data_IF_729088372882
#
_entry.id   IF_729088372882
#
_cell.length_a   1.000
_cell.length_b   1.000
_cell.length_c   1.000
_cell.angle_alpha   90.00
_cell.angle_beta   90.00
_cell.angle_gamma   90.00
#
_symmetry.space_group_name_H-M   'P 1'
#
loop_
_entity.id
_entity.type
_entity.pdbx_description
1 polymer ?
#
# COMPACT_ATOMS: atom_id res chain seq x y z
N UNK A 1 45.21 4.51 10.34
CA UNK A 1 44.37 3.81 11.48
C UNK A 1 44.45 2.73 11.35
N UNK A 2 45.58 2.15 12.19
CA UNK A 2 45.93 0.79 12.20
C UNK A 2 46.93 0.27 13.47
N UNK A 3 46.47 1.33 14.76
CA UNK A 3 47.35 1.06 15.55
C UNK A 3 46.29 0.50 17.16
N UNK A 4 45.42 0.49 17.04
CA UNK A 4 44.04 0.15 17.95
C UNK A 4 44.01 -1.18 17.97
N UNK A 5 44.39 -1.64 16.86
CA UNK A 5 43.90 -3.41 16.67
C UNK A 5 45.17 -4.69 17.53
N UNK A 6 46.17 -3.70 18.06
CA UNK A 6 47.64 -4.71 18.33
C UNK A 6 48.03 -4.87 19.76
N UNK A 7 46.37 -4.08 20.42
CA UNK A 7 47.00 -4.09 22.27
C UNK A 7 45.70 -5.20 22.43
N UNK A 8 44.67 -5.35 21.88
CA UNK A 8 43.39 -6.27 22.25
C UNK A 8 43.91 -7.54 22.05
N UNK A 9 45.13 -7.81 21.31
CA UNK A 9 45.13 -9.46 20.75
C UNK A 9 46.31 -10.05 21.84
N UNK A 10 46.80 -9.20 23.03
CA UNK A 10 47.81 -9.87 24.19
C UNK A 10 46.62 -10.38 25.14
N UNK A 11 45.84 -9.94 25.40
CA UNK A 11 45.06 -10.13 26.86
C UNK A 11 44.77 -11.66 26.89
N UNK A 12 43.95 -12.23 25.69
CA UNK A 12 43.45 -13.53 25.64
C UNK A 12 43.65 -14.82 25.96
N UNK A 13 45.04 -14.88 26.34
CA UNK A 13 46.14 -16.30 26.32
C UNK A 13 46.10 -16.58 27.63
N UNK A 14 45.97 -16.19 28.99
CA UNK A 14 45.57 -16.53 30.41
C UNK A 14 44.93 -17.13 30.85
N UNK A 15 43.91 -17.13 30.13
CA UNK A 15 42.77 -18.05 31.24
C UNK A 15 42.40 -19.72 30.89
N UNK A 16 43.49 -20.69 31.44
CA UNK A 16 44.10 -21.30 31.71
C UNK A 16 44.75 -21.94 32.18
N UNK A 17 44.86 -22.04 33.68
CA UNK A 17 45.47 -23.00 34.75
C UNK A 17 44.95 -22.31 36.02
N UNK A 18 44.39 -23.49 37.03
CA UNK A 18 44.59 -23.07 38.57
C UNK A 18 42.94 -23.73 39.20
N UNK A 19 42.41 -24.69 39.22
CA UNK A 19 42.53 -25.75 40.20
C UNK A 19 42.64 -25.07 41.86
N UNK A 20 41.46 -25.75 42.70
CA UNK A 20 41.27 -26.11 44.05
C UNK A 20 41.28 -25.17 44.79
N UNK A 21 39.99 -25.70 45.63
CA UNK A 21 39.73 -25.68 47.18
C UNK A 21 38.86 -25.43 47.94
N UNK A 22 38.33 -25.89 48.61
CA UNK A 22 37.51 -25.60 49.83
C UNK A 22 38.50 -25.72 50.68
N UNK A 23 38.83 -24.96 51.46
CA UNK A 23 39.80 -24.99 52.81
C UNK A 23 39.31 -23.91 53.80
N UNK A 24 38.33 -24.12 54.54
CA UNK A 24 37.27 -23.95 55.45
C UNK A 24 38.50 -23.65 56.66
N UNK A 25 39.34 -22.78 56.97
CA UNK A 25 40.15 -22.91 58.10
C UNK A 25 40.35 -21.28 58.67
N UNK A 26 39.51 -21.01 59.95
CA UNK A 26 39.56 -19.69 60.62
C UNK A 26 41.34 -19.59 60.75
N UNK A 27 41.63 -18.32 59.96
CA UNK A 27 42.92 -18.06 61.34
C UNK A 27 42.69 -16.21 60.56
N UNK A 28 42.44 -15.75 62.15
CA UNK A 28 42.54 -14.57 61.90
C UNK A 28 44.42 -13.85 62.40
N UNK A 29 44.06 -13.53 60.89
CA UNK A 29 45.25 -12.84 60.65
C UNK A 29 45.30 -11.07 61.06
N UNK A 30 46.12 -10.96 62.00
CA UNK A 30 46.02 -9.72 62.88
C UNK A 30 46.60 -9.10 62.23
N UNK A 31 46.15 -8.13 60.98
CA UNK A 31 46.03 -6.97 60.33
C UNK A 31 47.25 -6.17 60.54
N UNK A 32 48.13 -6.38 60.56
CA UNK A 32 49.49 -5.56 60.10
C UNK A 32 49.33 -4.71 58.87
N UNK A 33 49.01 -3.10 58.84
CA UNK A 33 48.39 -2.48 58.45
C UNK A 33 49.87 -2.19 57.34
N UNK A 34 50.26 -3.19 55.96
CA UNK A 34 51.11 -2.66 55.05
C UNK A 34 50.92 -1.48 54.95
N UNK A 35 52.51 -0.92 54.01
CA UNK A 35 52.19 0.52 54.20
C UNK A 35 52.11 0.48 52.34
N UNK A 36 52.16 -0.78 51.71
CA UNK A 36 51.48 -1.08 50.33
C UNK A 36 50.02 -0.07 49.48
N UNK A 37 49.43 -0.64 50.55
CA UNK A 37 48.00 0.26 50.36
C UNK A 37 48.26 1.77 49.86
N UNK A 38 48.88 2.53 50.25
CA UNK A 38 49.09 3.89 49.95
C UNK A 38 49.90 4.51 49.22
N UNK A 39 50.74 3.35 48.42
CA UNK A 39 51.03 3.61 47.19
C UNK A 39 50.26 3.41 45.79
N UNK A 40 49.40 1.97 46.23
CA UNK A 40 48.55 1.72 45.03
C UNK A 40 47.57 2.49 45.09
N UNK A 41 46.94 3.03 46.15
CA UNK A 41 45.92 4.56 46.03
C UNK A 41 46.32 5.55 45.18
N UNK A 42 47.90 6.09 45.77
CA UNK A 42 48.25 6.96 44.77
C UNK A 42 48.69 6.66 43.31
N UNK A 43 48.96 5.80 42.83
CA UNK A 43 49.32 5.19 41.32
C UNK A 43 48.08 5.37 40.96
N UNK A 44 46.36 4.42 41.47
CA UNK A 44 45.14 4.75 41.28
C UNK A 44 45.00 5.89 40.78
N UNK A 45 45.13 6.76 41.42
CA UNK A 45 44.94 8.60 41.44
C UNK A 45 45.16 9.28 40.88
N UNK A 46 46.59 8.64 40.39
CA UNK A 46 47.24 9.03 38.92
C UNK A 46 46.68 9.08 37.80
N UNK A 47 46.54 7.29 37.48
CA UNK A 47 46.25 6.77 36.45
C UNK A 47 43.83 7.37 36.11
N UNK A 48 43.59 7.34 37.19
CA UNK A 48 42.32 7.80 37.12
C UNK A 48 42.42 9.42 36.37
N UNK A 49 43.36 10.47 37.00
CA UNK A 49 43.24 11.88 36.51
C UNK A 49 43.64 11.72 35.16
N UNK A 50 44.79 11.29 34.78
CA UNK A 50 45.22 10.81 33.44
C UNK A 50 44.04 10.17 32.59
N UNK A 51 43.35 9.53 33.04
CA UNK A 51 42.11 8.97 32.13
C UNK A 51 41.18 10.12 32.07
N UNK A 52 40.96 10.71 33.10
CA UNK A 52 40.01 11.82 33.33
C UNK A 52 40.48 13.33 32.70
N UNK A 53 41.70 13.24 32.18
CA UNK A 53 42.11 14.47 31.23
C UNK A 53 42.44 13.85 30.05
N UNK A 54 42.40 12.60 29.45
CA UNK A 54 42.59 12.05 28.23
C UNK A 54 41.48 13.14 27.39
N UNK A 55 41.90 13.34 25.98
CA UNK A 55 40.91 14.14 24.98
C UNK A 55 39.58 13.26 24.52
N UNK A 56 39.84 11.77 24.38
CA UNK A 56 38.03 11.08 24.85
C UNK A 56 36.96 11.33 25.87
N UNK A 57 37.94 11.68 27.18
CA UNK A 57 36.90 11.90 28.30
C UNK A 57 36.24 13.69 27.90
N UNK A 58 37.48 14.21 27.74
CA UNK A 58 37.20 15.44 27.81
C UNK A 58 35.87 15.75 26.67
N UNK A 59 35.94 15.11 25.54
CA UNK A 59 35.12 15.36 24.85
C UNK A 59 33.28 14.55 24.56
N UNK A 60 33.45 13.27 25.79
CA UNK A 60 32.69 12.70 26.43
C UNK A 60 31.61 13.97 27.05
N UNK A 61 32.65 14.18 28.10
CA UNK A 61 32.09 15.38 29.26
C UNK A 61 31.35 16.71 28.16
N UNK A 62 31.89 17.26 27.21
CA UNK A 62 31.17 18.21 26.31
C UNK A 62 30.19 17.38 25.87
N UNK A 63 30.14 16.71 25.52
CA UNK A 63 28.77 15.67 24.86
C UNK A 63 27.85 15.53 26.01
N UNK A 64 27.94 15.10 26.86
CA UNK A 64 27.05 14.70 28.00
C UNK A 64 26.40 16.63 28.43
N UNK A 65 27.02 17.33 28.63
CA UNK A 65 26.63 18.66 28.84
C UNK A 65 25.81 19.24 28.17
N UNK A 66 26.19 19.04 26.32
CA UNK A 66 25.57 19.51 25.71
C UNK A 66 24.27 18.86 25.40
N UNK A 67 23.94 17.53 25.57
CA UNK A 67 23.00 16.53 25.37
C UNK A 67 21.85 16.95 26.79
N UNK A 68 22.41 17.34 27.83
CA UNK A 68 21.84 17.62 29.27
C UNK A 68 20.86 19.09 28.67
N UNK A 69 21.91 19.63 28.03
CA UNK A 69 20.96 21.02 27.88
C UNK A 69 19.86 21.33 26.80
N UNK A 70 20.62 20.33 25.53
CA UNK A 70 19.09 19.68 24.49
C UNK A 70 17.83 19.28 24.91
N UNK A 71 17.95 18.21 26.00
CA UNK A 71 17.20 17.16 26.69
C UNK A 71 16.09 17.83 27.23
N UNK A 72 15.33 18.12 26.91
CA UNK A 72 13.60 18.83 27.62
C UNK A 72 13.88 17.58 29.19
N UNK A 73 14.40 16.90 29.52
CA UNK A 73 14.25 16.52 30.34
C UNK A 73 15.31 16.16 31.54
N UNK A 74 16.27 17.13 31.28
CA UNK A 74 17.42 17.22 31.86
C UNK A 74 17.69 18.41 32.37
N UNK A 75 18.38 18.89 33.52
CA UNK A 75 18.75 19.94 33.14
C UNK A 75 20.31 20.36 33.17
N UNK A 76 21.32 21.56 32.38
CA UNK A 76 22.76 21.42 32.48
C UNK A 76 23.24 21.00 33.94
N UNK A 77 22.64 21.50 35.48
CA UNK A 77 23.15 21.34 36.59
C UNK A 77 22.91 19.84 37.12
N UNK A 78 22.01 19.16 36.38
CA UNK A 78 22.33 17.12 36.49
C UNK A 78 23.27 17.08 35.96
N UNK A 79 23.14 17.02 34.43
CA UNK A 79 24.65 17.24 33.67
C UNK A 79 25.92 17.08 34.73
N UNK A 80 26.06 18.37 35.29
CA UNK A 80 27.30 18.47 35.73
C UNK A 80 27.47 17.80 36.98
N UNK A 81 26.46 17.56 38.18
CA UNK A 81 25.82 16.44 38.91
C UNK A 81 26.52 15.07 38.60
N UNK A 82 26.13 14.87 37.14
CA UNK A 82 26.51 13.43 36.58
C UNK A 82 27.74 13.05 36.38
N UNK A 83 28.05 14.05 35.99
CA UNK A 83 30.30 14.17 35.49
C UNK A 83 30.61 14.38 37.14
N UNK A 84 30.35 14.76 38.03
CA UNK A 84 31.38 15.33 39.31
C UNK A 84 30.87 13.23 39.74
N UNK A 85 29.34 12.55 39.72
CA UNK A 85 30.02 11.00 40.08
C UNK A 85 30.97 10.54 39.28
N UNK A 86 31.13 10.51 37.72
CA UNK A 86 32.02 9.97 37.23
C UNK A 86 33.42 9.94 37.53
N UNK A 87 33.38 11.32 37.96
CA UNK A 87 34.87 11.47 37.95
C UNK A 87 35.61 10.87 39.70
N UNK A 88 34.33 10.17 40.34
CA UNK A 88 35.00 9.59 41.28
C UNK A 88 34.88 8.14 41.49
N UNK A 89 34.67 7.44 40.07
CA UNK A 89 34.86 6.31 39.69
C UNK A 89 36.27 5.75 39.80
N UNK A 90 36.68 4.71 39.76
CA UNK A 90 38.01 3.92 39.61
C UNK A 90 38.25 3.99 38.02
N UNK A 91 39.84 3.90 37.91
CA UNK A 91 40.45 4.12 36.17
C UNK A 91 39.25 3.26 35.52
N UNK A 92 39.24 2.07 36.10
CA UNK A 92 38.96 1.08 35.34
C UNK A 92 37.27 1.59 34.86
N UNK A 93 36.74 1.61 36.09
CA UNK A 93 35.11 2.25 35.63
C UNK A 93 34.74 3.36 34.81
N UNK A 94 35.74 4.62 34.61
CA UNK A 94 35.68 5.40 33.68
C UNK A 94 36.21 5.03 32.35
N UNK A 95 36.67 4.38 32.03
CA UNK A 95 37.28 3.32 30.82
C UNK A 95 35.30 2.94 30.10
N UNK A 96 35.12 2.02 30.66
CA UNK A 96 34.17 1.15 30.74
C UNK A 96 33.08 1.81 30.50
N UNK A 97 32.76 2.94 31.30
CA UNK A 97 31.93 4.65 31.12
C UNK A 97 32.12 5.10 29.52
N UNK A 98 32.99 5.25 29.29
CA UNK A 98 33.28 5.82 28.38
C UNK A 98 32.97 4.94 26.76
N UNK A 99 33.38 3.73 26.99
CA UNK A 99 33.73 2.76 26.02
C UNK A 99 31.39 2.72 25.92
N UNK A 100 30.78 2.64 27.05
CA UNK A 100 29.59 2.30 26.84
C UNK A 100 29.09 3.99 26.06
N UNK A 101 29.28 5.07 26.59
CA UNK A 101 29.00 5.91 25.87
C UNK A 101 29.31 6.26 24.51
N UNK A 102 30.29 5.75 23.98
CA UNK A 102 30.64 5.78 22.76
C UNK A 102 30.28 4.45 21.96
N UNK A 103 29.57 3.61 21.98
CA UNK A 103 28.59 2.73 21.69
C UNK A 103 27.10 2.95 21.73
N UNK A 104 26.83 3.92 22.94
CA UNK A 104 25.35 4.59 22.52
C UNK A 104 25.39 5.69 21.72
N UNK A 105 26.26 6.22 21.33
CA UNK A 105 26.58 7.41 20.57
C UNK A 105 26.57 6.30 18.60
N UNK A 106 27.89 5.71 18.72
CA UNK A 106 27.86 5.17 17.42
C UNK A 106 26.38 4.09 16.93
N UNK A 107 25.38 3.79 18.02
CA UNK A 107 24.27 3.13 18.03
C UNK A 107 22.92 3.90 18.13
N UNK A 108 23.25 5.19 18.04
CA UNK A 108 22.04 6.49 17.97
C UNK A 108 22.69 7.16 16.32
N UNK A 109 24.02 7.18 16.18
CA UNK A 109 24.29 7.49 14.92
C UNK A 109 23.82 6.65 13.57
N UNK A 110 23.98 5.09 13.87
CA UNK A 110 23.42 4.26 12.76
C UNK A 110 22.02 4.38 12.90
N UNK A 111 21.17 4.55 13.90
CA UNK A 111 19.75 4.56 13.86
C UNK A 111 19.10 5.87 13.03
N UNK A 112 19.71 7.45 13.30
CA UNK A 112 19.88 7.68 12.46
C UNK A 112 19.84 7.91 11.08
N UNK A 113 20.88 7.25 10.43
CA UNK A 113 21.56 6.85 9.22
C UNK A 113 20.08 6.43 8.56
N UNK A 114 19.71 4.85 9.28
CA UNK A 114 18.84 3.87 9.28
C UNK A 114 17.71 4.92 8.97
N UNK A 115 16.79 5.77 9.59
CA UNK A 115 16.10 6.78 9.76
C UNK A 115 16.02 7.56 7.83
N UNK A 116 17.01 8.16 7.72
CA UNK A 116 17.41 8.66 7.03
C UNK A 116 17.38 8.13 5.77
N UNK A 117 17.95 7.21 5.80
CA UNK A 117 17.65 5.83 4.55
C UNK A 117 16.14 5.35 4.15
N UNK A 118 15.46 4.97 5.43
CA UNK A 118 14.39 5.11 5.25
C UNK A 118 13.03 6.04 4.57
N UNK A 119 13.50 7.54 4.67
CA UNK A 119 12.84 8.39 4.87
C UNK A 119 12.94 9.03 2.86
N UNK A 120 14.38 8.67 3.04
CA UNK A 120 14.30 8.78 1.29
C UNK A 120 13.66 7.38 0.51
N UNK A 121 14.05 6.86 0.62
CA UNK A 121 13.08 5.23 0.01
C UNK A 121 11.76 5.35 -0.28
N UNK A 122 11.37 6.44 1.06
CA UNK A 122 9.94 6.41 1.54
C UNK A 122 9.02 7.47 0.35
N UNK A 123 9.63 8.51 -0.07
CA UNK A 123 10.14 9.81 -1.11
C UNK A 123 9.97 8.92 -2.42
N UNK A 124 10.76 8.54 -2.73
CA UNK A 124 11.03 7.43 -4.09
C UNK A 124 10.22 6.63 -4.30
N UNK A 125 8.88 5.83 -3.22
CA UNK A 125 8.13 5.19 -3.92
C UNK A 125 6.52 6.00 -3.98
N UNK A 126 6.71 7.22 -3.38
CA UNK A 126 5.54 8.00 -3.27
C UNK A 126 5.62 8.81 -4.86
N UNK A 127 7.13 9.05 -5.52
CA UNK A 127 7.44 9.98 -6.41
C UNK A 127 6.58 8.74 -7.77
N UNK A 128 7.23 7.53 -7.69
CA UNK A 128 6.76 6.23 -8.57
C UNK A 128 5.96 6.17 -8.87
N UNK A 129 5.06 5.87 -7.43
CA UNK A 129 3.53 5.82 -7.36
C UNK A 129 2.52 7.28 -7.90
N UNK A 130 3.06 8.17 -7.92
CA UNK A 130 2.81 9.63 -8.86
C UNK A 130 2.92 9.16 -10.00
N UNK A 131 3.77 8.53 -10.57
CA UNK A 131 4.15 8.54 -12.32
C UNK A 131 3.39 7.50 -12.71
N UNK A 132 2.99 6.56 -11.92
CA UNK A 132 2.35 5.07 -12.77
C UNK A 132 0.68 5.72 -12.52
N UNK A 133 0.76 6.59 -11.64
CA UNK A 133 -0.86 7.25 -11.43
C UNK A 133 -0.88 7.77 -12.83
N UNK A 134 0.24 8.99 -13.28
CA UNK A 134 -0.20 9.68 -14.55
C UNK A 134 -0.22 8.79 -15.92
N UNK A 135 0.95 8.11 -15.46
CA UNK A 135 1.08 7.09 -16.78
C UNK A 135 -0.38 6.16 -17.33
N UNK A 136 -0.87 5.70 -16.10
CA UNK A 136 -2.26 4.96 -16.29
C UNK A 136 -3.23 5.85 -16.76
N UNK A 137 -3.22 6.93 -16.26
CA UNK A 137 -4.11 7.97 -16.43
C UNK A 137 -3.89 8.52 -18.21
N UNK A 138 -2.61 8.46 -18.71
CA UNK A 138 -2.59 8.54 -20.01
C UNK A 138 -3.15 7.64 -20.90
N UNK A 139 -2.69 6.11 -20.23
CA UNK A 139 -3.09 5.11 -21.12
C UNK A 139 -5.09 4.88 -20.70
N UNK A 140 -5.64 5.61 -20.09
CA UNK A 140 -6.49 5.28 -19.75
C UNK A 140 -7.64 6.42 -21.05
N UNK A 141 -6.55 7.29 -20.80
CA UNK A 141 -7.10 8.61 -22.37
C UNK A 141 -6.66 7.52 -23.53
N UNK A 142 -6.13 7.11 -23.88
CA UNK A 142 -5.77 7.06 -25.27
C UNK A 142 -6.64 6.04 -25.85
N UNK A 143 -7.00 4.25 -24.40
CA UNK A 143 -7.98 3.23 -24.74
C UNK A 143 -9.34 3.75 -24.88
N UNK A 144 -9.49 5.35 -23.94
CA UNK A 144 -11.12 5.81 -24.46
C UNK A 144 -11.30 6.40 -25.68
N UNK A 145 -9.89 7.35 -26.23
CA UNK A 145 -10.04 7.19 -27.75
C UNK A 145 -10.10 6.45 -29.14
N UNK A 146 -9.40 5.10 -28.39
CA UNK A 146 -9.17 4.08 -29.49
C UNK A 146 -10.53 3.04 -29.71
N UNK A 147 -11.54 3.53 -28.18
CA UNK A 147 -12.67 2.82 -28.39
C UNK A 147 -13.95 3.60 -29.07
N UNK A 148 -13.46 4.75 -29.11
CA UNK A 148 -14.21 5.48 -29.89
C UNK A 148 -13.99 5.73 -30.94
N UNK A 149 -13.22 5.42 -31.76
CA UNK A 149 -12.77 5.34 -33.23
C UNK A 149 -13.16 3.86 -33.48
N UNK A 150 -12.85 3.28 -32.90
CA UNK A 150 -13.44 1.72 -33.22
C UNK A 150 -14.99 2.02 -33.22
N UNK A 151 -15.57 2.64 -32.60
CA UNK A 151 -17.17 2.60 -32.65
C UNK A 151 -17.56 3.38 -33.72
N UNK A 152 -16.59 4.34 -34.09
CA UNK A 152 -16.99 5.01 -34.88
C UNK A 152 -17.27 4.56 -36.60
N UNK A 153 -15.80 3.46 -36.40
CA UNK A 153 -15.60 2.71 -37.63
C UNK A 153 -16.77 1.97 -37.73
N UNK A 154 -16.89 1.12 -36.72
CA UNK A 154 -18.33 -0.05 -36.73
C UNK A 154 -19.49 0.35 -37.39
N UNK A 155 -19.60 1.28 -36.84
CA UNK A 155 -21.17 2.51 -37.13
C UNK A 155 -21.15 2.69 -38.32
N UNK A 156 -20.03 3.40 -39.11
CA UNK A 156 -20.04 3.36 -40.64
C UNK A 156 -20.11 2.16 -41.70
N UNK A 157 -19.67 1.00 -41.26
CA UNK A 157 -19.37 0.02 -42.05
C UNK A 157 -20.92 -0.85 -41.54
N UNK A 158 -21.46 -0.62 -40.33
CA UNK A 158 -23.12 -1.21 -40.15
C UNK A 158 -24.40 -0.17 -41.24
N UNK A 159 -24.08 1.21 -41.55
CA UNK A 159 -24.34 2.42 -41.99
C UNK A 159 -24.55 1.42 -43.71
N UNK A 160 -23.33 1.27 -44.21
CA UNK A 160 -22.81 1.12 -45.36
C UNK A 160 -23.52 -0.33 -45.98
N UNK A 161 -23.64 -1.27 -44.83
CA UNK A 161 -24.53 -2.69 -45.19
C UNK A 161 -25.68 -2.17 -45.01
N UNK A 162 -26.08 -1.65 -44.37
CA UNK A 162 -27.68 -1.05 -44.30
C UNK A 162 -27.89 -0.70 -45.68
N UNK A 163 -27.43 0.35 -46.29
CA UNK A 163 -27.71 1.32 -47.25
C UNK A 163 -27.91 0.21 -48.64
N UNK A 164 -26.16 -0.44 -48.54
CA UNK A 164 -26.68 -1.74 -50.12
C UNK A 164 -27.72 -2.59 -49.46
N UNK A 165 -28.14 -3.32 -48.58
CA UNK A 165 -29.88 -3.50 -48.12
C UNK A 165 -30.14 -3.37 -48.84
N UNK A 166 -30.78 -1.99 -49.07
CA UNK A 166 -32.00 -0.87 -48.89
C UNK A 166 -32.32 -0.76 -50.33
N UNK A 167 -31.03 -0.73 -51.09
CA UNK A 167 -30.88 -0.46 -52.85
C UNK A 167 -30.82 -1.32 -53.56
N UNK A 168 -30.63 -3.02 -52.50
CA UNK A 168 -31.03 -4.42 -53.30
C UNK A 168 -32.25 -4.37 -53.25
N UNK A 169 -33.13 -3.92 -51.62
CA UNK A 169 -34.59 -4.17 -51.96
C UNK A 169 -35.09 -3.73 -52.48
N UNK A 170 -35.29 -2.23 -52.65
CA UNK A 170 -35.92 -1.35 -53.83
C UNK A 170 -35.40 -1.62 -54.98
N UNK A 171 -34.43 -1.82 -55.63
CA UNK A 171 -34.58 -2.88 -56.81
C UNK A 171 -34.98 -3.65 -56.98
N UNK A 172 -34.96 -5.05 -56.01
CA UNK A 172 -35.96 -6.01 -56.39
C UNK A 172 -37.35 -5.49 -56.56
N UNK A 173 -37.67 -4.50 -55.42
CA UNK A 173 -39.15 -3.93 -55.69
C UNK A 173 -39.35 -3.74 -56.64
N UNK A 174 -39.18 -2.74 -57.35
CA UNK A 174 -38.89 -2.68 -58.79
C UNK A 174 -39.11 -3.33 -59.84
N UNK A 175 -38.35 -4.45 -59.67
CA UNK A 175 -37.86 -5.20 -60.53
C UNK A 175 -39.10 -6.27 -60.58
N UNK A 176 -40.02 -6.22 -59.29
CA UNK A 176 -41.14 -6.78 -59.24
C UNK A 176 -42.19 -6.04 -59.58
N UNK A 177 -42.28 -5.43 -59.49
CA UNK A 177 -43.50 -3.73 -60.06
C UNK A 177 -43.51 -3.82 -61.44
N UNK A 178 -42.23 -3.56 -61.80
CA UNK A 178 -41.98 -3.76 -63.35
C UNK A 178 -42.67 -5.25 -64.09
N UNK A 179 -42.16 -6.58 -63.25
CA UNK A 179 -42.86 -7.74 -64.33
C UNK A 179 -44.73 -7.39 -64.16
N UNK A 180 -45.23 -7.34 -63.00
CA UNK A 180 -46.67 -6.60 -62.95
C UNK A 180 -46.66 -5.56 -63.93
N UNK A 181 -46.57 -4.78 -64.19
CA UNK A 181 -46.88 -4.08 -65.21
C UNK A 181 -46.86 -4.83 -66.97
N UNK A 182 -46.39 -5.89 -67.06
CA UNK A 182 -45.93 -6.81 -68.30
C UNK A 182 -47.33 -8.05 -68.19
N UNK A 183 -47.56 -8.24 -66.90
CA UNK A 183 -48.87 -9.07 -67.13
C UNK A 183 -50.56 -8.80 -66.68
N UNK A 184 -50.21 -7.25 -66.58
CA UNK A 184 -51.52 -6.62 -66.94
C UNK A 184 -52.26 -6.73 -68.33
N UNK A 185 -53.26 -7.70 -68.35
CA UNK A 185 -54.09 -7.56 -69.44
C UNK A 185 -55.67 -6.70 -69.12
N UNK A 186 -55.42 -5.68 -70.08
CA UNK A 186 -56.93 -4.67 -69.55
C UNK A 186 -57.87 -5.53 -70.48
N UNK A 187 -57.95 -6.56 -70.57
CA UNK A 187 -59.06 -7.80 -70.98
C UNK A 187 -59.60 -8.99 -70.34
N UNK A 188 -58.51 -8.94 -69.17
CA UNK A 188 -58.93 -10.30 -68.38
C UNK A 188 -59.85 -9.53 -67.31
N UNK A 189 -60.98 -10.33 -66.70
CA UNK A 189 -62.09 -9.92 -65.82
C UNK A 189 -61.05 -9.33 -64.67
N UNK A 190 -61.27 -8.18 -64.41
CA UNK A 190 -60.60 -7.76 -63.48
C UNK A 190 -60.96 -7.37 -61.90
N UNK A 191 -59.92 -8.52 -61.49
CA UNK A 191 -59.87 -8.18 -60.13
C UNK A 191 -59.60 -6.68 -59.70
N UNK A 192 -60.80 -5.78 -59.30
CA UNK A 192 -60.65 -4.53 -59.14
C UNK A 192 -59.21 -4.12 -58.00
N UNK A 193 -58.07 -3.73 -58.13
CA UNK A 193 -57.30 -3.67 -57.63
C UNK A 193 -57.28 -2.51 -56.37
N UNK A 194 -58.60 -1.54 -56.00
CA UNK A 194 -59.45 -1.68 -54.92
C UNK A 194 -59.64 -2.11 -54.02
N UNK A 195 -60.09 -3.82 -54.26
CA UNK A 195 -60.69 -5.30 -53.81
C UNK A 195 -59.45 -5.62 -52.85
N UNK A 196 -59.42 -5.59 -51.70
CA UNK A 196 -58.73 -6.15 -50.99
C UNK A 196 -58.14 -7.54 -51.51
N UNK A 197 -56.89 -8.30 -51.49
CA UNK A 197 -56.94 -9.73 -51.74
C UNK A 197 -57.48 -10.93 -51.35
N UNK A 198 -58.13 -11.94 -51.68
CA UNK A 198 -59.37 -12.77 -51.37
C UNK A 198 -58.72 -13.18 -49.78
N UNK A 199 -57.67 -13.02 -49.26
CA UNK A 199 -56.88 -13.34 -48.19
C UNK A 199 -57.17 -12.18 -46.88
N UNK A 200 -57.19 -11.06 -47.55
CA UNK A 200 -57.66 -9.73 -46.61
C UNK A 200 -59.06 -9.77 -46.70
N UNK A 201 -59.61 -9.99 -47.46
CA UNK A 201 -61.50 -10.02 -47.33
C UNK A 201 -61.68 -11.28 -46.39
N UNK A 202 -61.12 -12.41 -46.49
CA UNK A 202 -61.09 -13.30 -44.86
C UNK A 202 -60.80 -13.33 -43.67
N UNK A 203 -59.67 -12.18 -43.73
CA UNK A 203 -59.16 -11.83 -42.51
C UNK A 203 -59.90 -10.23 -42.23
N UNK A 204 -60.33 -9.92 -42.86
CA UNK A 204 -61.36 -8.98 -42.45
C UNK A 204 -62.99 -9.32 -42.18
N UNK A 205 -63.48 -10.19 -42.77
CA UNK A 205 -64.68 -10.98 -42.35
C UNK A 205 -64.36 -11.49 -41.08
N UNK A 206 -63.50 -11.82 -40.56
CA UNK A 206 -62.76 -12.74 -39.32
C UNK A 206 -62.29 -11.44 -38.11
N UNK A 207 -62.14 -10.66 -38.81
CA UNK A 207 -61.76 -9.49 -38.19
C UNK A 207 -63.11 -8.12 -37.75
N UNK A 208 -64.07 -8.46 -37.87
CA UNK A 208 -65.30 -7.95 -37.56
C UNK A 208 -64.67 -7.91 -36.07
N UNK A 209 -64.97 -6.47 -35.43
CA UNK A 209 -65.18 -6.59 -34.05
C UNK A 209 -65.98 -7.50 -32.55
N UNK A 210 -65.74 -8.44 -32.15
CA UNK A 210 -66.47 -9.33 -32.02
C UNK A 210 -66.71 -11.13 -31.82
N UNK A 211 -66.01 -11.17 -33.06
CA UNK A 211 -66.65 -12.56 -33.44
C UNK A 211 -64.54 -14.10 -33.85
N UNK A 212 -64.03 -13.24 -32.43
CA UNK A 212 -63.05 -14.19 -32.64
C UNK A 212 -63.32 -14.77 -31.16
N UNK A 213 -62.42 -15.87 -31.26
CA UNK A 213 -62.68 -17.26 -29.95
C UNK A 213 -61.79 -16.47 -28.69
N UNK A 214 -62.53 -16.56 -27.32
CA UNK A 214 -62.39 -15.68 -26.25
C UNK A 214 -60.77 -16.25 -25.52
N UNK A 215 -60.26 -16.88 -26.25
CA UNK A 215 -58.71 -17.29 -26.20
C UNK A 215 -57.59 -16.32 -26.69
N UNK A 216 -57.58 -15.60 -28.22
CA UNK A 216 -56.65 -15.28 -28.94
C UNK A 216 -56.22 -13.71 -28.16
N UNK A 217 -54.95 -13.55 -27.29
CA UNK A 217 -54.70 -11.83 -27.17
C UNK A 217 -54.12 -11.31 -27.85
N UNK A 218 -54.80 -11.26 -29.36
CA UNK A 218 -54.71 -10.09 -30.16
C UNK A 218 -55.77 -10.04 -29.95
N UNK A 219 -57.25 -10.04 -29.19
CA UNK A 219 -58.19 -9.59 -29.08
C UNK A 219 -58.63 -7.99 -28.31
N UNK A 220 -57.47 -8.08 -27.79
CA UNK A 220 -57.19 -7.10 -26.65
C UNK A 220 -56.51 -5.85 -26.56
N UNK A 221 -55.66 -5.48 -28.08
CA UNK A 221 -55.03 -4.39 -28.47
C UNK A 221 -55.79 -3.42 -28.98
N UNK A 222 -56.90 -2.70 -27.93
CA UNK A 222 -57.98 -1.69 -28.18
C UNK A 222 -57.39 -0.81 -27.20
N UNK A 223 -56.50 0.21 -27.87
CA UNK A 223 -55.74 1.42 -27.14
C UNK A 223 -57.22 2.25 -26.34
N UNK A 224 -57.85 2.21 -25.05
CA UNK A 224 -58.00 3.54 -24.61
C UNK A 224 -57.59 4.03 -23.09
N UNK A 225 -57.04 4.96 -23.23
CA UNK A 225 -56.09 6.01 -22.53
C UNK A 225 -56.97 5.90 -21.01
N UNK A 226 -56.69 6.28 -19.96
CA UNK A 226 -56.66 6.79 -18.52
C UNK A 226 -57.05 5.93 -17.16
N UNK A 227 -56.69 6.28 -16.15
CA UNK A 227 -56.48 6.55 -14.68
C UNK A 227 -56.74 5.11 -14.07
N UNK A 228 -56.01 4.96 -12.61
CA UNK A 228 -55.75 5.91 -11.48
C UNK A 228 -56.00 5.30 -10.44
N UNK A 229 -54.85 5.24 -9.87
CA UNK A 229 -55.68 4.30 -8.52
C UNK A 229 -54.90 3.59 -7.45
N UNK A 230 -53.88 3.68 -6.68
CA UNK A 230 -53.30 2.78 -6.05
C UNK A 230 -52.23 2.74 -5.72
N UNK A 231 -51.30 3.85 -5.05
CA UNK A 231 -50.87 4.16 -3.83
C UNK A 231 -50.59 2.56 -2.76
N UNK A 232 -49.13 3.08 -2.83
CA UNK A 232 -48.33 3.00 -1.08
C UNK A 232 -46.97 2.79 -1.04
N UNK A 233 -46.38 3.36 -0.40
CA UNK A 233 -46.20 5.04 0.14
C UNK A 233 -44.76 5.49 0.06
N UNK A 234 -44.77 6.72 0.24
CA UNK A 234 -43.69 7.91 0.18
C UNK A 234 -43.59 7.36 1.78
N UNK A 235 -42.12 7.75 2.47
CA UNK A 235 -41.68 8.40 3.87
C UNK A 235 -40.82 6.98 4.45
N UNK A 236 -39.33 7.16 4.72
CA UNK A 236 -38.39 8.08 4.96
C UNK A 236 -38.42 8.21 6.77
N UNK A 237 -37.28 7.62 6.87
CA UNK A 237 -36.63 8.37 8.27
C UNK A 237 -35.14 7.60 8.22
N UNK A 238 -33.96 8.65 8.63
CA UNK A 238 -32.47 8.52 8.99
C UNK A 238 -32.31 7.15 9.82
N UNK A 239 -30.95 6.58 9.47
CA UNK A 239 -29.93 6.59 11.04
C UNK A 239 -28.56 6.58 9.59
N UNK A 240 -27.78 7.37 10.81
CA UNK A 240 -26.33 7.56 10.70
C UNK A 240 -25.60 6.68 11.67
N UNK A 241 -24.79 6.06 10.82
CA UNK A 241 -23.75 5.31 11.82
C UNK A 241 -22.30 4.84 10.87
N UNK A 242 -21.47 5.41 11.20
CA UNK A 242 -20.52 5.63 12.09
C UNK A 242 -19.75 4.59 13.01
N UNK A 243 -19.20 4.06 12.25
CA UNK A 243 -18.04 2.85 12.66
C UNK A 243 -16.89 2.27 11.52
N UNK A 244 -15.50 2.90 11.34
CA UNK A 244 -14.53 3.34 12.21
C UNK A 244 -14.62 1.67 12.97
N UNK A 245 -13.61 0.69 12.39
CA UNK A 245 -12.60 -0.70 13.07
C UNK A 245 -11.36 -0.20 11.87
N UNK A 246 -10.30 -0.12 12.07
CA UNK A 246 -9.35 -0.20 13.41
C UNK A 246 -9.42 -1.58 13.62
N UNK A 247 -8.29 -2.18 13.00
CA UNK A 247 -7.99 -3.72 13.44
C UNK A 247 -6.90 -4.33 12.33
N UNK A 248 -5.37 -4.31 12.63
CA UNK A 248 -4.25 -4.75 12.44
C UNK A 248 -4.34 -6.33 11.75
N UNK A 249 -3.58 -6.29 10.85
CA UNK A 249 -3.13 -7.98 10.36
C UNK A 249 -1.60 -7.36 9.66
N UNK A 250 -0.51 -7.63 11.13
CA UNK A 250 0.32 -8.22 10.73
C UNK A 250 0.98 -9.28 10.43
N UNK A 251 1.44 -9.65 8.95
CA UNK A 251 1.50 -10.97 8.51
C UNK A 251 2.54 -11.14 7.69
N UNK A 252 3.84 -11.35 8.28
CA UNK A 252 5.07 -11.51 7.31
C UNK A 252 5.10 -12.74 6.32
N UNK A 253 5.41 -12.54 4.86
CA UNK A 253 5.75 -13.33 4.12
C UNK A 253 7.20 -13.59 4.08
N UNK A 254 7.82 -14.18 4.94
CA UNK A 254 9.43 -14.34 4.54
C UNK A 254 9.63 -15.51 3.37
N UNK A 255 10.30 -15.85 2.13
CA UNK A 255 10.55 -16.53 1.76
C UNK A 255 11.67 -17.44 2.68
N UNK A 256 11.11 -18.64 2.83
CA UNK A 256 11.92 -19.39 2.98
C UNK A 256 13.19 -20.15 2.43
N UNK A 257 14.61 -20.65 2.93
CA UNK A 257 15.32 -20.73 2.33
C UNK A 257 15.11 -22.14 2.55
N UNK A 258 14.72 -22.83 1.25
CA UNK A 258 14.90 -24.45 0.73
C UNK A 258 16.37 -25.13 0.83
N UNK A 259 17.11 -25.67 1.56
CA UNK A 259 18.54 -26.40 1.16
C UNK A 259 18.34 -27.76 1.08
N UNK A 260 18.74 -27.85 -0.23
CA UNK A 260 18.66 -29.35 -0.50
C UNK A 260 19.77 -29.72 -1.71
N UNK A 261 21.12 -30.40 -1.47
CA UNK A 261 21.59 -31.12 -0.94
C UNK A 261 21.30 -32.73 -1.72
N UNK A 262 21.74 -32.27 -3.00
CA UNK A 262 22.66 -34.07 -2.91
C UNK A 262 24.59 -33.68 -3.64
#
# INVERSE_FOLDING_TARGET
MNQLLLIAALMATASDASAQSEGTLSIRSESKMSPEGTEQAVAEEALRRAVWHSTEMLDARAYVLVYSERSAQSSRSQGEAYLRRVSQLSSDEMLEWLERLQQQRAGLEGRRLAEEEARELSAELAVERRRQAEQAGINAQLAKAWLTETWWQRQAEVAETAESSTSTRKAERAAAVAGQRLAYDPLAPTLDPASPPRWVRAMAAASLPGDLPRGDPANFSRGDDRGGGGGIPTGGDAAASGAASGGDAAGAAAPAAGGGGE
#
